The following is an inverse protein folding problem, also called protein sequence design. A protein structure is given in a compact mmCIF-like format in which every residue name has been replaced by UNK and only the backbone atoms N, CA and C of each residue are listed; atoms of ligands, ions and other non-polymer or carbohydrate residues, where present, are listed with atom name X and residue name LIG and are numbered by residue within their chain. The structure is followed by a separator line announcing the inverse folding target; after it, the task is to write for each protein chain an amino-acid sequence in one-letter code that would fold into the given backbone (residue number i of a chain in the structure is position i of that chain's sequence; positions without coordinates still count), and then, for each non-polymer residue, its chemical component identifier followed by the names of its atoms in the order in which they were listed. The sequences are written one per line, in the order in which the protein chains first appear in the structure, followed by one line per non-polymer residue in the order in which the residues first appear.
data_IF_608167702344
#
_entry.id   IF_608167702344
#
_cell.length_a   1.000
_cell.length_b   1.000
_cell.length_c   1.000
_cell.angle_alpha   90.00
_cell.angle_beta   90.00
_cell.angle_gamma   90.00
#
_symmetry.space_group_name_H-M   'P 1'
#
loop_
_entity.id
_entity.type
_entity.pdbx_description
1 polymer ?
#
# COMPACT_ATOMS: atom_id res chain seq x y z
N UNK A 1 19.48 17.53 -6.87
CA UNK A 1 19.78 18.85 -8.20
C UNK A 1 18.27 18.49 -8.16
N UNK A 2 17.02 19.45 -7.24
CA UNK A 2 16.14 18.96 -8.05
C UNK A 2 15.53 19.62 -9.20
N UNK A 3 15.11 19.20 -10.13
CA UNK A 3 14.74 19.39 -11.37
C UNK A 3 13.83 20.95 -11.35
N UNK A 4 14.62 21.70 -11.16
CA UNK A 4 13.24 23.27 -11.45
C UNK A 4 12.21 22.45 -13.13
N UNK A 5 11.03 22.82 -13.03
CA UNK A 5 9.65 22.39 -14.30
C UNK A 5 9.32 23.87 -13.76
N UNK A 6 9.92 24.90 -14.18
CA UNK A 6 9.34 26.33 -14.67
C UNK A 6 8.44 26.27 -16.21
N UNK A 7 7.31 27.52 -15.74
CA UNK A 7 6.80 28.14 -16.61
C UNK A 7 5.04 27.26 -16.80
N UNK A 8 4.25 27.84 -16.15
CA UNK A 8 3.02 27.86 -16.71
C UNK A 8 1.75 27.61 -15.39
N UNK A 9 2.61 28.49 -14.36
CA UNK A 9 1.78 28.79 -12.97
C UNK A 9 2.30 27.44 -11.77
N UNK A 10 2.68 26.86 -12.31
CA UNK A 10 3.25 25.26 -11.56
C UNK A 10 3.78 25.86 -10.12
N UNK A 11 2.92 25.04 -9.12
CA UNK A 11 3.36 25.40 -7.80
C UNK A 11 4.56 24.09 -6.99
N UNK A 12 5.52 24.94 -6.85
CA UNK A 12 6.77 23.83 -6.69
C UNK A 12 6.56 23.51 -4.96
N UNK A 13 6.52 22.39 -4.72
CA UNK A 13 6.11 21.68 -3.61
C UNK A 13 7.44 21.01 -2.65
N UNK A 14 8.22 21.48 -2.00
CA UNK A 14 9.28 20.28 -1.89
C UNK A 14 9.08 19.72 0.18
N UNK A 15 9.02 18.57 0.13
CA UNK A 15 8.95 17.83 1.49
C UNK A 15 10.37 17.00 1.88
N UNK A 16 10.45 16.89 2.89
CA UNK A 16 11.49 16.01 3.27
C UNK A 16 11.70 15.11 4.53
N UNK A 17 11.61 14.28 4.87
CA UNK A 17 12.13 13.76 6.19
C UNK A 17 13.60 13.23 6.87
N UNK A 18 13.82 14.49 7.62
CA UNK A 18 15.58 14.34 7.85
C UNK A 18 16.00 13.18 8.53
N UNK A 19 14.98 12.73 9.46
CA UNK A 19 15.28 11.23 10.06
C UNK A 19 15.21 10.27 9.28
N UNK A 20 14.63 10.06 8.53
CA UNK A 20 14.61 9.37 6.97
C UNK A 20 16.39 9.08 6.44
N UNK A 21 16.04 10.50 5.95
CA UNK A 21 17.66 10.80 4.92
C UNK A 21 19.22 10.26 5.66
N UNK A 22 19.04 10.75 7.53
CA UNK A 22 20.08 10.55 7.90
C UNK A 22 19.86 9.04 7.76
N UNK A 23 19.37 7.97 8.30
CA UNK A 23 19.22 6.41 8.41
C UNK A 23 19.75 5.84 7.10
N UNK A 24 18.90 6.17 6.28
CA UNK A 24 18.90 5.73 4.63
C UNK A 24 19.64 6.30 3.40
N UNK A 25 20.04 7.47 3.37
CA UNK A 25 20.31 8.29 2.26
C UNK A 25 19.23 8.91 1.56
N UNK A 26 19.94 10.68 1.05
CA UNK A 26 18.49 10.71 0.30
C UNK A 26 18.48 9.63 -0.82
N UNK A 27 16.79 9.97 -1.21
CA UNK A 27 16.25 9.32 -2.17
C UNK A 27 15.53 10.69 -2.42
N UNK A 28 15.06 11.08 -3.63
CA UNK A 28 14.06 12.21 -4.08
C UNK A 28 13.67 11.69 -5.32
N UNK A 29 12.08 11.77 -5.10
CA UNK A 29 11.28 11.37 -6.34
C UNK A 29 10.79 12.86 -6.66
N UNK A 30 10.96 13.05 -8.19
CA UNK A 30 9.88 13.80 -8.61
C UNK A 30 8.85 13.62 -9.42
N UNK A 31 7.36 14.66 -9.09
CA UNK A 31 6.39 14.17 -9.57
C UNK A 31 6.26 15.48 -10.32
N UNK A 32 5.56 15.29 -11.59
CA UNK A 32 4.90 16.25 -12.59
C UNK A 32 3.46 16.32 -13.02
N UNK A 33 3.12 17.31 -11.91
CA UNK A 33 1.35 17.12 -11.82
C UNK A 33 0.78 18.46 -12.49
N UNK A 34 0.94 18.75 -14.19
CA UNK A 34 0.08 19.69 -15.21
C UNK A 34 -0.82 20.30 -14.16
N UNK A 35 -1.78 19.83 -13.48
CA UNK A 35 -3.23 19.97 -13.48
C UNK A 35 -2.81 20.62 -12.02
N UNK A 36 -2.08 20.34 -10.86
CA UNK A 36 -2.38 20.70 -9.88
C UNK A 36 -1.46 22.27 -9.53
N UNK A 37 -2.21 23.37 -9.85
CA UNK A 37 -1.48 24.88 -9.28
C UNK A 37 -1.65 25.09 -7.93
N UNK A 38 -2.64 24.33 -7.19
CA UNK A 38 -1.99 25.16 -5.79
C UNK A 38 -1.30 24.46 -5.14
N UNK A 39 -0.37 25.48 -4.47
CA UNK A 39 0.60 25.09 -4.02
C UNK A 39 0.81 24.46 -2.88
N UNK A 40 -0.47 24.87 -1.87
CA UNK A 40 -1.16 24.30 -0.65
C UNK A 40 -1.53 22.79 -0.79
N UNK A 41 -2.37 22.15 -1.85
CA UNK A 41 -2.06 21.17 -2.19
C UNK A 41 -1.23 19.98 -2.77
N UNK A 42 0.04 21.09 -3.15
CA UNK A 42 1.04 20.32 -3.95
C UNK A 42 2.26 19.72 -2.71
N UNK A 43 2.13 20.86 -1.65
CA UNK A 43 2.71 20.83 -0.10
C UNK A 43 1.76 19.31 0.28
N UNK A 44 0.18 19.10 0.45
CA UNK A 44 -0.07 18.19 1.20
C UNK A 44 0.18 17.07 0.33
N UNK A 45 0.32 17.02 -0.74
CA UNK A 45 0.99 15.52 -1.29
C UNK A 45 2.18 15.24 -1.44
N UNK A 46 3.23 16.41 -1.22
CA UNK A 46 4.28 16.64 -0.88
C UNK A 46 4.77 15.89 0.21
N UNK A 47 3.92 16.15 1.47
CA UNK A 47 4.02 15.40 2.83
C UNK A 47 3.45 13.91 2.73
N UNK A 48 2.33 13.61 2.06
CA UNK A 48 2.07 12.43 1.90
C UNK A 48 2.56 11.44 1.29
N UNK A 49 3.31 11.49 0.01
CA UNK A 49 4.13 11.05 -0.43
C UNK A 49 5.30 10.87 0.79
N UNK A 50 5.84 11.30 1.68
CA UNK A 50 6.88 11.18 2.10
C UNK A 50 6.57 10.47 3.33
N UNK A 51 5.40 10.44 3.82
CA UNK A 51 4.99 9.69 5.27
C UNK A 51 5.14 8.70 4.33
N UNK A 52 4.11 8.03 3.59
CA UNK A 52 3.96 6.86 2.86
C UNK A 52 5.50 5.96 2.89
N UNK A 53 6.25 6.63 1.99
CA UNK A 53 7.83 6.16 1.67
C UNK A 53 9.09 6.32 2.36
N UNK A 54 9.10 7.17 3.13
CA UNK A 54 9.78 7.55 4.55
C UNK A 54 10.57 6.38 4.55
N UNK A 55 10.22 5.53 5.17
CA UNK A 55 10.65 4.05 5.87
C UNK A 55 10.74 3.26 5.22
N UNK A 56 11.45 2.47 4.81
CA UNK A 56 11.86 1.09 3.92
C UNK A 56 10.81 -0.03 5.04
N UNK A 57 10.10 -0.77 3.83
CA UNK A 57 9.39 -1.43 4.77
C UNK A 57 9.42 -3.13 3.72
N UNK A 58 9.31 -4.04 4.22
CA UNK A 58 9.01 -5.60 3.65
C UNK A 58 8.02 -5.48 2.67
N UNK A 59 8.13 -6.07 1.78
CA UNK A 59 7.13 -5.58 0.81
C UNK A 59 6.56 -7.23 0.24
N UNK A 60 5.55 -7.59 0.70
CA UNK A 60 5.35 -9.29 0.06
C UNK A 60 4.39 -9.15 -1.01
N UNK A 61 5.10 -9.58 -2.10
CA UNK A 61 4.27 -9.52 -3.74
C UNK A 61 3.33 -10.06 -3.83
N UNK A 62 3.78 -11.65 -3.46
CA UNK A 62 2.36 -12.51 -3.68
C UNK A 62 2.94 -13.52 -2.35
N UNK A 63 1.54 -14.46 -2.30
CA UNK A 63 1.87 -15.12 -1.33
C UNK A 63 1.13 -16.86 -2.59
N UNK A 64 1.68 -17.74 -2.26
CA UNK A 64 1.00 -19.34 -2.77
C UNK A 64 0.63 -20.41 -1.62
N UNK A 65 -0.92 -20.43 -1.52
CA UNK A 65 -1.21 -21.04 -0.26
C UNK A 65 -1.33 -22.85 -0.79
N UNK A 66 -1.17 -23.94 -0.02
CA UNK A 66 -2.10 -24.99 -0.47
C UNK A 66 -3.16 -25.63 0.11
N UNK A 67 -3.95 -25.99 -0.58
CA UNK A 67 -5.11 -26.25 0.28
C UNK A 67 -4.61 -27.64 1.17
N UNK A 68 -3.85 -28.61 0.60
CA UNK A 68 -3.35 -29.57 1.20
C UNK A 68 -3.05 -29.11 2.29
N UNK A 69 -2.34 -28.10 3.33
CA UNK A 69 -1.69 -27.59 4.08
C UNK A 69 -2.47 -27.59 5.62
N UNK A 70 -3.58 -27.17 5.04
CA UNK A 70 -4.50 -27.65 6.45
C UNK A 70 -6.04 -27.11 5.71
N UNK A 71 -7.17 -28.09 6.27
CA UNK A 71 -8.33 -27.02 6.35
C UNK A 71 -9.10 -25.47 6.63
N UNK A 72 -8.11 -25.18 7.34
CA UNK A 72 -8.16 -23.61 7.79
C UNK A 72 -7.97 -22.57 6.36
N UNK A 73 -6.39 -23.48 5.91
CA UNK A 73 -5.92 -22.91 4.69
C UNK A 73 -6.65 -22.80 3.01
N UNK A 74 -7.37 -24.29 3.17
CA UNK A 74 -8.41 -23.91 1.98
C UNK A 74 -9.67 -23.26 2.55
N UNK A 75 -10.04 -23.48 3.27
CA UNK A 75 -11.36 -22.68 4.06
C UNK A 75 -10.97 -20.95 3.59
N UNK A 76 -9.89 -20.47 4.00
CA UNK A 76 -9.49 -19.12 3.25
C UNK A 76 -9.13 -19.52 1.85
N UNK A 77 -8.51 -19.92 1.22
CA UNK A 77 -8.29 -19.59 -0.39
C UNK A 77 -9.54 -19.82 -0.61
N UNK A 78 -10.97 -20.13 -0.53
CA UNK A 78 -12.13 -20.34 -0.87
C UNK A 78 -13.23 -19.31 -0.83
N UNK A 79 -12.92 -18.90 0.52
CA UNK A 79 -13.45 -17.56 1.05
C UNK A 79 -12.94 -16.20 0.90
N UNK A 80 -11.66 -16.20 0.56
CA UNK A 80 -11.62 -14.52 0.10
C UNK A 80 -10.74 -14.54 -1.25
N UNK A 81 -11.17 -13.27 -1.55
CA UNK A 81 -11.19 -13.22 -3.32
C UNK A 81 -10.56 -11.91 -3.58
N UNK A 82 -10.54 -11.22 -4.59
CA UNK A 82 -9.67 -10.08 -4.82
C UNK A 82 -10.57 -8.68 -4.38
N UNK A 83 -9.83 -7.45 -3.68
CA UNK A 83 -10.54 -6.81 -2.53
C UNK A 83 -10.37 -6.77 -1.31
N UNK A 84 -10.50 -8.10 -0.92
CA UNK A 84 -10.44 -8.28 0.64
C UNK A 84 -8.98 -7.82 1.01
N UNK A 85 -9.07 -7.32 2.62
CA UNK A 85 -7.92 -6.77 3.50
C UNK A 85 -7.37 -8.44 4.11
N UNK A 86 -6.28 -8.86 4.06
CA UNK A 86 -5.60 -9.97 4.71
C UNK A 86 -4.00 -9.51 5.73
N UNK A 87 -3.86 -10.06 7.13
CA UNK A 87 -2.85 -9.88 7.59
C UNK A 87 -2.25 -11.00 7.17
N UNK A 88 -0.95 -10.63 6.86
CA UNK A 88 0.25 -11.63 6.64
C UNK A 88 1.11 -11.72 8.50
N UNK A 89 1.61 -12.84 8.23
CA UNK A 89 2.66 -12.74 9.75
C UNK A 89 3.72 -13.73 9.53
N UNK A 90 4.45 -13.70 8.96
CA UNK A 90 6.09 -14.49 8.87
C UNK A 90 6.75 -14.85 9.88
N UNK A 91 6.89 -15.64 10.82
CA UNK A 91 7.03 -15.94 11.95
C UNK A 91 9.10 -15.98 11.73
N UNK A 92 9.33 -16.48 10.42
CA UNK A 92 11.00 -16.70 10.58
C UNK A 92 11.61 -14.89 10.04
N UNK A 93 11.00 -14.33 9.33
CA UNK A 93 11.32 -13.35 9.02
C UNK A 93 11.14 -12.21 10.28
N UNK A 94 10.31 -12.63 11.06
CA UNK A 94 9.56 -11.90 11.96
C UNK A 94 8.32 -10.56 10.78
N UNK A 95 8.21 -10.60 9.71
CA UNK A 95 7.70 -9.77 8.77
C UNK A 95 6.11 -10.11 9.17
N UNK A 96 5.72 -8.83 9.71
CA UNK A 96 4.30 -8.47 9.63
C UNK A 96 3.49 -7.50 9.41
N UNK A 97 2.72 -7.06 8.45
CA UNK A 97 2.22 -6.38 7.65
C UNK A 97 0.57 -6.79 6.62
N UNK A 98 -0.42 -5.36 6.87
CA UNK A 98 -1.60 -5.88 5.94
C UNK A 98 -1.62 -5.83 4.36
N UNK A 99 -2.16 -6.32 3.72
CA UNK A 99 -2.42 -6.68 2.71
C UNK A 99 -3.58 -6.49 1.76
N UNK A 100 -3.91 -6.04 0.83
CA UNK A 100 -5.12 -6.16 0.19
C UNK A 100 -4.22 -6.95 -1.25
N UNK A 101 -5.74 -8.32 -1.81
CA UNK A 101 -5.49 -8.85 -2.69
C UNK A 101 -5.92 -8.37 -3.95
N UNK A 102 -5.03 -8.33 -4.58
CA UNK A 102 -5.14 -7.29 -5.95
C UNK A 102 -5.14 -8.17 -7.39
N UNK A 103 -5.07 -9.67 -7.10
CA UNK A 103 -4.76 -10.69 -8.32
C UNK A 103 -5.23 -12.18 -7.39
N UNK A 104 -5.66 -12.78 -8.38
CA UNK A 104 -6.28 -14.12 -7.55
C UNK A 104 -5.80 -15.19 -8.75
N UNK A 105 -5.02 -16.24 -8.46
CA UNK A 105 -5.24 -17.60 -9.70
C UNK A 105 -4.78 -18.59 -8.67
N UNK A 106 -6.23 -19.40 -9.40
CA UNK A 106 -6.27 -21.07 -8.77
C UNK A 106 -5.96 -22.18 -9.39
N UNK A 107 -4.94 -22.81 -9.47
CA UNK A 107 -4.55 -24.17 -10.35
C UNK A 107 -4.93 -24.91 -9.28
N UNK A 108 -5.97 -26.12 -9.88
CA UNK A 108 -6.55 -27.41 -9.56
C UNK A 108 -5.65 -28.63 -10.39
N UNK A 109 -4.47 -29.22 -9.83
CA UNK A 109 -4.55 -30.45 -10.27
C UNK A 109 -5.07 -31.80 -9.84
N UNK A 110 -4.96 -33.43 -10.96
CA UNK A 110 -4.79 -34.40 -10.36
C UNK A 110 -6.77 -34.96 -9.47
N UNK A 111 -7.52 -34.09 -10.91
CA UNK A 111 -8.96 -33.93 -10.45
C UNK A 111 -9.33 -33.11 -9.09
N UNK A 112 -8.58 -32.05 -8.78
CA UNK A 112 -9.07 -31.45 -7.61
C UNK A 112 -8.58 -31.85 -6.27
N UNK A 113 -7.53 -32.98 -6.24
CA UNK A 113 -7.08 -32.91 -5.30
C UNK A 113 -6.22 -31.87 -4.44
N UNK A 114 -5.46 -31.70 -5.42
CA UNK A 114 -4.26 -30.29 -5.78
C UNK A 114 -4.55 -29.23 -5.79
N UNK A 115 -5.43 -28.21 -4.61
CA UNK A 115 -5.43 -27.19 -4.98
C UNK A 115 -4.88 -26.38 -4.75
N UNK A 116 -3.75 -25.14 -5.88
CA UNK A 116 -2.87 -24.13 -4.98
C UNK A 116 -4.15 -22.91 -5.44
N UNK A 117 -3.70 -21.94 -4.54
CA UNK A 117 -3.89 -20.57 -5.06
C UNK A 117 -2.83 -19.64 -4.79
N UNK A 118 -2.55 -18.71 -5.94
CA UNK A 118 -1.42 -17.59 -5.79
C UNK A 118 -2.13 -16.33 -5.45
N UNK A 119 -2.72 -15.48 -4.48
CA UNK A 119 -2.87 -13.94 -4.12
C UNK A 119 -1.71 -13.18 -4.87
N UNK A 120 -1.90 -12.28 -5.66
CA UNK A 120 -0.77 -11.17 -5.81
C UNK A 120 -1.24 -9.98 -4.92
N UNK A 121 -0.54 -9.33 -3.91
CA UNK A 121 -0.66 -8.50 -2.93
C UNK A 121 -0.23 -7.21 -3.40
N UNK A 122 -1.07 -5.87 -2.58
CA UNK A 122 -0.84 -4.97 -2.15
C UNK A 122 -0.62 -4.67 -1.26
N UNK A 123 0.63 -3.59 -0.37
CA UNK A 123 0.68 -3.42 1.11
C UNK A 123 -0.81 -2.64 1.38
N UNK A 124 -1.82 -2.68 2.00
CA UNK A 124 -2.40 -1.67 2.67
C UNK A 124 -1.59 -0.74 3.48
N UNK A 125 -2.01 0.70 2.75
CA UNK A 125 -1.72 1.70 3.40
C UNK A 125 -1.35 1.96 4.40
N UNK A 126 -0.92 2.60 5.70
CA UNK A 126 -0.69 2.71 6.96
C UNK A 126 -1.69 3.88 7.17
N UNK A 127 -1.91 4.77 6.31
CA UNK A 127 -2.62 5.89 7.01
C UNK A 127 -4.01 5.43 6.75
N UNK A 128 -5.03 6.02 7.74
CA UNK A 128 -6.17 6.00 8.13
C UNK A 128 -6.89 6.43 6.95
N UNK A 129 -7.96 5.18 6.07
CA UNK A 129 -8.57 5.49 5.05
C UNK A 129 -10.08 6.12 5.75
N UNK A 130 -10.61 6.91 5.03
CA UNK A 130 -12.13 7.39 5.24
C UNK A 130 -13.05 6.01 5.53
N UNK A 131 -13.65 5.87 6.56
CA UNK A 131 -14.62 4.96 6.59
C UNK A 131 -15.81 5.44 7.39
N UNK A 132 -16.70 5.23 6.50
CA UNK A 132 -18.30 5.36 6.64
C UNK A 132 -18.87 4.63 7.73
N UNK A 133 -19.13 5.18 9.01
CA UNK A 133 -20.10 4.72 10.16
C UNK A 133 -18.87 4.63 10.96
N UNK A 134 -17.53 4.49 11.08
CA UNK A 134 -16.67 4.39 11.84
C UNK A 134 -16.39 5.87 12.66
N UNK A 135 -16.71 5.94 13.92
CA UNK A 135 -16.47 7.14 14.48
C UNK A 135 -14.78 7.56 14.75
N UNK A 136 -14.59 8.53 14.31
CA UNK A 136 -13.51 9.46 14.30
C UNK A 136 -12.56 8.99 12.64
N UNK A 137 -13.05 8.50 11.99
CA UNK A 137 -12.96 7.76 10.33
C UNK A 137 -13.61 8.41 9.45
N UNK A 138 -15.11 9.02 10.02
CA UNK A 138 -16.13 9.19 8.82
C UNK A 138 -15.96 10.50 8.69
N UNK A 139 -15.21 11.46 9.59
CA UNK A 139 -14.72 12.82 8.86
C UNK A 139 -13.81 12.78 7.66
N UNK A 140 -13.67 13.84 6.96
CA UNK A 140 -13.12 14.19 5.78
C UNK A 140 -12.17 15.35 6.23
N UNK A 141 -10.80 15.45 6.36
CA UNK A 141 -10.13 16.04 6.60
C UNK A 141 -9.67 16.14 7.66
N UNK A 142 -9.89 15.50 9.16
CA UNK A 142 -9.23 15.22 10.24
C UNK A 142 -8.31 14.49 10.28
N UNK A 143 -8.18 13.00 10.26
CA UNK A 143 -7.63 11.98 10.46
C UNK A 143 -7.61 10.95 9.02
N UNK A 144 -8.65 11.27 8.31
CA UNK A 144 -9.38 10.13 7.15
C UNK A 144 -8.49 10.95 6.03
N UNK A 145 -8.54 9.88 5.18
CA UNK A 145 -8.30 10.26 3.78
C UNK A 145 -9.31 9.76 2.44
N UNK A 146 -9.73 10.26 1.52
CA UNK A 146 -10.28 9.05 0.52
C UNK A 146 -9.35 7.87 0.22
N UNK A 147 -9.36 7.09 -0.37
CA UNK A 147 -8.55 6.16 -1.18
C UNK A 147 -8.90 6.20 -2.40
N UNK A 148 -7.95 6.03 -3.30
CA UNK A 148 -7.80 6.38 -4.57
C UNK A 148 -7.26 4.75 -5.32
#
# INVERSE_FOLDING_TARGET
RGTRIADWGAADAVHEDVTSITLYGRRTRGLNLPLLDDPVEAGRLARHLVVENKDPRGRVRAVTLRGETGADVLAAMLALTMGDRITLAEARSGHTGDYFIVGERHELRRGGEDHETRWTLRPASPLGHWRLGVSGMGELGMATRLAY
#
